data_IF_435669414797
#
_entry.id   IF_435669414797
#
_cell.length_a   1.000
_cell.length_b   1.000
_cell.length_c   1.000
_cell.angle_alpha   90.00
_cell.angle_beta   90.00
_cell.angle_gamma   90.00
#
_symmetry.space_group_name_H-M   'P 1'
#
loop_
_entity.id
_entity.type
_entity.pdbx_description
1 polymer ?
#
# COMPACT_ATOMS: atom_id res chain seq x y z
N UNK A 1 -11.56 52.53 48.74
CA UNK A 1 -12.53 51.75 48.48
C UNK A 1 -11.80 51.00 47.38
N UNK A 2 -12.72 49.75 47.78
CA UNK A 2 -12.18 48.06 47.71
C UNK A 2 -11.66 47.46 45.86
N UNK A 3 -11.01 47.02 45.96
CA UNK A 3 -11.23 46.08 44.57
C UNK A 3 -12.40 44.80 44.25
N UNK A 4 -12.37 44.38 43.65
CA UNK A 4 -11.28 43.09 43.37
C UNK A 4 -11.10 42.63 42.13
N UNK A 5 -10.01 42.01 41.89
CA UNK A 5 -9.65 40.86 40.60
C UNK A 5 -10.61 39.98 40.23
N UNK A 6 -10.14 40.11 38.66
CA UNK A 6 -11.46 39.13 37.56
C UNK A 6 -10.14 38.96 36.85
N UNK A 7 -9.63 37.76 35.95
CA UNK A 7 -10.55 36.53 36.61
C UNK A 7 -9.61 35.75 35.67
N UNK A 8 -8.97 34.77 35.89
CA UNK A 8 -8.03 34.02 34.92
C UNK A 8 -9.42 33.02 34.18
N UNK A 9 -9.21 32.33 33.07
CA UNK A 9 -9.30 31.14 32.79
C UNK A 9 -9.57 30.80 31.20
N UNK A 10 -8.08 30.40 30.49
CA UNK A 10 -8.32 30.08 29.10
C UNK A 10 -9.16 28.49 28.73
N UNK A 11 -9.85 28.40 28.12
CA UNK A 11 -10.84 27.37 27.68
C UNK A 11 -10.45 26.11 27.06
N UNK A 12 -10.75 25.34 27.94
CA UNK A 12 -10.67 23.98 27.87
C UNK A 12 -11.73 22.89 27.00
N UNK A 13 -11.48 22.31 25.79
CA UNK A 13 -12.31 20.95 25.39
C UNK A 13 -11.55 20.17 24.07
N UNK A 14 -10.52 19.35 24.31
CA UNK A 14 -11.17 18.28 24.42
C UNK A 14 -10.79 17.46 22.94
N UNK A 15 -9.99 16.57 22.77
CA UNK A 15 -10.34 15.22 23.66
C UNK A 15 -8.85 14.18 23.74
N UNK A 16 -7.99 13.66 24.62
CA UNK A 16 -7.24 12.83 24.30
C UNK A 16 -8.01 11.76 24.88
N UNK A 17 -8.46 10.53 23.86
CA UNK A 17 -8.94 9.07 23.37
C UNK A 17 -7.70 8.32 23.90
N UNK A 18 -7.30 7.58 25.26
CA UNK A 18 -6.71 6.42 24.93
C UNK A 18 -6.69 5.46 24.32
N UNK A 19 -5.78 4.97 23.30
CA UNK A 19 -5.76 3.55 22.43
C UNK A 19 -5.90 2.73 22.90
N UNK A 20 -6.90 1.98 23.31
CA UNK A 20 -7.09 0.16 23.60
C UNK A 20 -7.38 -0.19 22.24
N UNK A 21 -6.79 -0.69 22.29
CA UNK A 21 -6.22 -1.99 20.50
C UNK A 21 -7.23 -2.74 20.47
N UNK A 22 -7.14 -2.17 18.70
CA UNK A 22 -7.76 -3.27 17.63
C UNK A 22 -7.60 -2.94 16.68
N UNK A 23 -6.20 -3.67 15.52
CA UNK A 23 -5.89 -3.97 14.27
C UNK A 23 -7.24 -3.49 13.04
N UNK A 24 -7.77 -2.24 13.19
CA UNK A 24 -8.06 -1.56 11.64
C UNK A 24 -6.86 -1.41 11.27
N UNK A 25 -6.09 -1.75 9.89
CA UNK A 25 -5.67 -1.25 9.44
C UNK A 25 -6.12 -0.11 8.63
N UNK A 26 -5.67 1.50 9.41
CA UNK A 26 -5.91 2.43 9.02
C UNK A 26 -4.70 2.79 7.89
N UNK A 27 -5.31 2.09 6.30
CA UNK A 27 -5.12 2.81 5.39
C UNK A 27 -5.61 3.97 4.92
N UNK A 28 -4.96 5.41 5.84
CA UNK A 28 -4.88 6.81 5.29
C UNK A 28 -4.64 7.03 4.11
N UNK A 29 -5.73 6.85 2.93
CA UNK A 29 -5.23 7.01 1.81
C UNK A 29 -5.20 8.79 1.67
N UNK A 30 -4.16 9.04 1.75
CA UNK A 30 -3.69 10.29 1.66
C UNK A 30 -3.58 10.27 0.23
N UNK A 31 -4.54 11.34 -0.90
CA UNK A 31 -4.92 11.56 -1.71
C UNK A 31 -3.89 13.29 -1.52
N UNK A 32 -2.77 12.93 -1.99
CA UNK A 32 -1.96 14.16 -2.00
C UNK A 32 -0.19 14.07 -1.54
N UNK A 33 0.55 13.66 -2.21
CA UNK A 33 1.63 14.50 -2.19
C UNK A 33 2.84 14.07 -3.43
N UNK A 34 3.18 14.56 -4.13
CA UNK A 34 3.93 14.73 -5.28
C UNK A 34 5.50 14.17 -4.33
N UNK A 35 6.00 13.04 -4.72
CA UNK A 35 7.17 12.63 -3.56
C UNK A 35 7.03 11.29 -2.72
N UNK A 36 8.19 10.36 -2.33
CA UNK A 36 8.31 9.84 -1.34
C UNK A 36 7.19 8.36 -1.44
N UNK A 37 7.93 7.42 -2.20
CA UNK A 37 8.18 6.44 -1.56
C UNK A 37 8.36 6.18 -0.34
N UNK A 38 7.40 6.35 0.65
CA UNK A 38 8.00 7.12 2.00
C UNK A 38 8.17 5.88 3.20
N UNK A 39 9.66 5.95 3.58
CA UNK A 39 10.23 4.76 3.79
C UNK A 39 9.72 3.97 5.09
N UNK A 40 8.72 4.63 6.15
CA UNK A 40 7.48 4.03 6.77
C UNK A 40 6.41 2.77 6.05
N UNK A 41 5.90 3.11 5.28
CA UNK A 41 5.22 1.70 4.43
C UNK A 41 5.73 1.41 3.13
N UNK A 42 7.37 1.23 3.10
CA UNK A 42 7.76 0.48 2.27
C UNK A 42 6.96 -1.03 2.26
N UNK A 43 7.18 -1.59 3.26
CA UNK A 43 6.75 -2.94 3.55
C UNK A 43 5.16 -3.12 3.32
N UNK A 44 4.62 -1.82 3.33
CA UNK A 44 2.88 -2.24 2.56
C UNK A 44 2.96 -2.04 1.19
N UNK A 45 3.88 -1.24 0.31
CA UNK A 45 4.16 -1.05 -0.25
C UNK A 45 4.37 -2.59 -1.46
N UNK A 46 5.85 -2.69 -0.86
CA UNK A 46 6.20 -3.85 -1.41
C UNK A 46 4.87 -4.99 -1.15
N UNK A 47 4.24 -5.27 -0.14
CA UNK A 47 3.58 -6.30 0.00
C UNK A 47 2.33 -6.55 -1.21
N UNK A 48 1.83 -5.02 -1.43
CA UNK A 48 0.75 -4.60 -2.15
C UNK A 48 1.24 -5.07 -3.51
N UNK A 49 2.47 -3.94 -4.11
CA UNK A 49 2.90 -4.77 -5.33
C UNK A 49 3.18 -6.47 -5.65
N UNK A 50 3.51 -7.08 -4.49
CA UNK A 50 3.43 -8.90 -4.38
C UNK A 50 2.45 -9.31 -4.68
N UNK A 51 1.49 -8.77 -3.72
CA UNK A 51 -0.38 -8.79 -4.11
C UNK A 51 -1.12 -8.68 -6.00
N UNK A 52 -0.60 -7.50 -6.43
CA UNK A 52 -1.03 -7.47 -7.42
C UNK A 52 0.02 -7.94 -8.56
N UNK A 53 1.27 -7.87 -8.28
CA UNK A 53 2.08 -9.72 -9.58
C UNK A 53 1.10 -10.58 -8.98
N UNK A 54 0.86 -11.44 -8.02
CA UNK A 54 0.15 -12.29 -7.71
C UNK A 54 -1.00 -12.30 -8.55
N UNK A 55 -2.05 -11.40 -8.45
CA UNK A 55 -3.36 -11.36 -8.70
C UNK A 55 -3.80 -11.07 -10.31
N UNK A 56 -2.60 -10.96 -11.01
CA UNK A 56 -2.57 -10.31 -12.22
C UNK A 56 -2.10 -11.75 -13.22
N UNK A 57 -1.39 -12.99 -12.70
CA UNK A 57 -1.30 -14.51 -12.76
C UNK A 57 -1.90 -15.39 -12.19
N UNK A 58 -2.98 -14.87 -11.03
CA UNK A 58 -3.97 -15.64 -10.35
C UNK A 58 -4.96 -16.00 -10.90
N UNK A 59 -5.25 -17.60 -11.86
CA UNK A 59 -6.81 -17.37 -12.32
C UNK A 59 -7.83 -17.69 -11.76
N UNK A 60 -7.47 -18.51 -10.32
CA UNK A 60 -7.84 -19.55 -8.97
C UNK A 60 -9.21 -18.21 -8.43
N UNK A 61 -10.26 -19.03 -8.52
CA UNK A 61 -11.09 -18.14 -7.64
C UNK A 61 -11.04 -17.65 -6.41
N UNK A 62 -10.84 -19.12 -6.02
CA UNK A 62 -10.62 -19.54 -4.03
C UNK A 62 -8.97 -19.57 -4.17
N UNK A 63 -8.67 -18.14 -3.73
CA UNK A 63 -7.16 -18.41 -3.61
C UNK A 63 -6.98 -17.74 -2.02
N UNK A 64 -6.59 -18.25 -0.87
CA UNK A 64 -6.23 -18.42 0.13
C UNK A 64 -5.49 -16.86 0.71
N UNK A 65 -5.52 -15.95 -0.29
CA UNK A 65 -4.55 -14.59 0.01
C UNK A 65 -5.78 -13.61 0.17
N UNK A 66 -6.45 -13.65 1.44
CA UNK A 66 -7.61 -12.39 1.55
C UNK A 66 -7.43 -11.13 0.65
N UNK A 67 -6.13 -10.12 0.34
CA UNK A 67 -5.80 -9.32 -0.15
C UNK A 67 -6.19 -9.54 -2.01
N UNK A 68 -6.21 -10.72 -2.40
CA UNK A 68 -6.04 -11.12 -3.68
C UNK A 68 -7.13 -11.04 -4.33
N UNK A 69 -8.44 -11.17 -3.65
CA UNK A 69 -9.93 -11.06 -4.21
C UNK A 69 -10.09 -9.46 -4.24
N UNK A 70 -10.00 -8.53 -3.67
CA UNK A 70 -10.42 -7.18 -3.95
C UNK A 70 -9.36 -6.62 -4.72
N UNK A 71 -8.25 -7.00 -4.83
CA UNK A 71 -7.29 -6.73 -5.73
C UNK A 71 -7.91 -6.79 -6.61
N UNK A 72 -8.05 -8.33 -7.15
CA UNK A 72 -8.42 -8.81 -8.00
C UNK A 72 -9.49 -8.33 -9.08
N UNK A 73 -10.73 -8.50 -8.16
CA UNK A 73 -11.37 -6.99 -8.61
C UNK A 73 -11.16 -5.55 -9.13
N UNK A 74 -9.92 -5.14 -8.27
CA UNK A 74 -9.54 -3.71 -8.93
C UNK A 74 -8.99 -4.39 -10.26
N UNK A 75 -7.99 -5.05 -10.30
CA UNK A 75 -7.22 -5.37 -11.51
C UNK A 75 -8.27 -5.46 -12.73
N UNK A 76 -9.09 -5.70 -12.57
CA UNK A 76 -9.81 -6.86 -13.79
C UNK A 76 -10.92 -5.97 -13.97
N UNK A 77 -11.34 -5.24 -12.89
CA UNK A 77 -12.71 -3.99 -13.50
C UNK A 77 -11.95 -3.10 -13.93
N UNK A 78 -10.95 -2.29 -13.39
CA UNK A 78 -10.48 -1.34 -13.37
C UNK A 78 -9.33 -1.20 -14.74
N UNK A 79 -8.56 -1.83 -13.57
CA UNK A 79 -6.63 -1.32 -13.72
C UNK A 79 -6.38 -1.66 -15.44
N UNK A 80 -6.83 -2.41 -16.01
CA UNK A 80 -6.73 -2.82 -17.43
C UNK A 80 -7.25 -1.87 -18.08
N UNK A 81 -8.44 -0.78 -18.02
CA UNK A 81 -9.36 -0.45 -18.88
C UNK A 81 -8.44 1.10 -18.93
N UNK A 82 -8.00 1.39 -17.51
CA UNK A 82 -7.98 2.73 -16.93
C UNK A 82 -6.61 3.25 -17.88
N UNK A 83 -6.58 4.60 -18.22
CA UNK A 83 -5.80 4.98 -18.84
C UNK A 83 -5.35 6.02 -18.51
N UNK A 84 -5.96 6.65 -17.05
CA UNK A 84 -5.88 7.92 -16.04
C UNK A 84 -4.22 8.03 -15.44
N UNK A 85 -3.64 6.71 -15.02
CA UNK A 85 -2.42 6.97 -14.66
C UNK A 85 -2.57 6.99 -13.21
N UNK A 86 -1.65 8.20 -12.81
CA UNK A 86 -1.73 9.19 -11.91
C UNK A 86 -2.67 9.71 -11.77
N UNK A 87 -3.48 10.29 -12.20
CA UNK A 87 -4.11 10.99 -12.11
C UNK A 87 -6.15 10.43 -12.36
N UNK A 88 -5.88 9.08 -11.58
CA UNK A 88 -7.00 8.22 -11.97
C UNK A 88 -7.92 8.28 -9.74
N UNK A 89 -8.81 8.56 -9.53
CA UNK A 89 -9.41 9.00 -8.55
C UNK A 89 -10.01 7.31 -7.62
N UNK A 90 -9.82 6.18 -8.40
CA UNK A 90 -10.43 5.41 -8.02
C UNK A 90 -9.34 4.33 -7.04
N UNK A 91 -9.36 3.95 -5.61
CA UNK A 91 -9.15 3.63 -4.84
C UNK A 91 -8.02 2.51 -5.42
N UNK A 92 -7.04 2.92 -4.67
CA UNK A 92 -5.71 2.18 -5.13
C UNK A 92 -5.17 1.91 -6.70
N UNK A 93 -6.00 2.43 -7.56
CA UNK A 93 -5.71 2.23 -8.98
C UNK A 93 -4.48 3.39 -9.72
N UNK A 94 -4.03 4.48 -8.71
CA UNK A 94 -3.00 5.30 -8.51
C UNK A 94 -1.74 4.97 -8.44
N UNK A 95 -1.99 4.14 -7.17
CA UNK A 95 -0.81 3.27 -6.77
C UNK A 95 -0.63 2.20 -7.25
N UNK A 96 -1.25 1.34 -7.85
CA UNK A 96 -1.34 0.55 -8.51
C UNK A 96 -0.60 0.63 -9.46
N UNK A 97 -0.55 1.35 -10.60
CA UNK A 97 0.08 1.74 -12.02
C UNK A 97 1.23 2.45 -11.48
N UNK A 98 1.35 2.87 -10.59
CA UNK A 98 2.59 3.77 -9.67
C UNK A 98 3.76 2.46 -9.47
N UNK A 99 3.15 1.66 -8.62
CA UNK A 99 4.24 0.52 -8.36
C UNK A 99 4.50 -0.15 -9.96
N UNK A 100 3.40 -0.91 -10.36
CA UNK A 100 3.85 -1.51 -11.59
C UNK A 100 4.99 -0.58 -12.62
N UNK A 101 4.56 0.81 -12.54
CA UNK A 101 5.74 1.83 -13.58
C UNK A 101 7.10 1.80 -13.00
N UNK A 102 6.79 2.19 -11.60
CA UNK A 102 8.08 1.63 -10.95
C UNK A 102 9.01 0.81 -10.99
N UNK A 103 8.79 -0.41 -10.80
CA UNK A 103 9.33 -1.78 -11.01
C UNK A 103 9.51 -1.74 -12.35
N UNK A 104 9.04 -1.69 -13.41
CA UNK A 104 9.64 -1.90 -14.69
C UNK A 104 10.90 -0.20 -14.91
N UNK A 105 10.68 0.43 -14.53
CA UNK A 105 11.73 1.71 -14.60
C UNK A 105 12.85 1.66 -13.66
N UNK A 106 12.58 0.76 -12.46
CA UNK A 106 14.08 0.92 -11.60
C UNK A 106 14.72 -0.06 -11.22
N UNK A 107 16.24 0.38 -12.18
CA UNK A 107 16.80 -0.82 -12.09
C UNK A 107 17.55 -1.49 -10.81
N UNK A 108 17.40 -0.55 -9.75
CA UNK A 108 18.01 -0.87 -8.69
C UNK A 108 17.76 -1.62 -7.95
N UNK A 109 18.86 -2.76 -7.32
CA UNK A 109 18.88 -4.15 -7.13
C UNK A 109 18.86 -3.90 -5.16
N UNK A 110 19.26 -2.34 -5.10
CA UNK A 110 18.58 -2.03 -3.05
C UNK A 110 17.65 -1.49 -3.23
N UNK A 111 17.14 -1.12 -4.06
CA UNK A 111 15.79 -0.36 -3.85
C UNK A 111 14.98 -1.08 -2.69
N UNK A 112 14.12 -0.41 -1.73
CA UNK A 112 13.99 -1.07 -0.76
C UNK A 112 11.96 -1.54 -0.93
N UNK A 113 11.63 -0.78 -1.99
CA UNK A 113 10.34 -1.59 -2.37
C UNK A 113 10.27 -2.33 -3.53
N UNK A 114 11.45 -2.57 -4.45
CA UNK A 114 11.25 -3.78 -5.47
C UNK A 114 12.03 -4.51 -4.54
N UNK A 115 13.11 -4.63 -3.80
CA UNK A 115 13.86 -5.45 -3.65
C UNK A 115 13.10 -7.06 -2.83
N UNK A 116 12.06 -6.47 -1.82
CA UNK A 116 11.14 -7.86 -1.62
C UNK A 116 10.36 -8.57 -2.71
N UNK A 117 9.67 -7.62 -3.58
CA UNK A 117 9.64 -8.61 -4.72
C UNK A 117 10.54 -9.03 -5.54
N UNK A 118 12.04 -8.88 -5.85
CA UNK A 118 12.90 -8.95 -6.78
C UNK A 118 12.94 -10.17 -5.52
N UNK A 119 13.22 -10.42 -4.37
CA UNK A 119 13.98 -11.49 -3.53
C UNK A 119 12.76 -12.50 -3.46
N UNK A 120 11.39 -12.56 -3.92
CA UNK A 120 10.39 -13.24 -3.94
C UNK A 120 10.43 -14.04 -5.41
N UNK A 121 10.77 -12.95 -6.09
CA UNK A 121 10.90 -13.60 -7.49
C UNK A 121 11.79 -14.55 -7.62
N UNK A 122 13.30 -14.22 -6.87
CA UNK A 122 15.04 -14.66 -6.59
C UNK A 122 14.22 -16.28 -6.48
N UNK A 123 13.43 -16.50 -4.83
CA UNK A 123 12.82 -17.59 -4.94
C UNK A 123 12.20 -18.55 -5.24
N UNK A 124 11.37 -17.82 -6.46
CA UNK A 124 10.82 -18.80 -6.98
C UNK A 124 11.57 -19.22 -8.67
N UNK A 125 12.43 -18.85 -8.98
CA UNK A 125 13.27 -18.82 -9.88
C UNK A 125 14.56 -19.98 -9.45
N UNK A 126 14.93 -20.01 -7.97
CA UNK A 126 15.96 -20.80 -7.45
C UNK A 126 15.11 -22.24 -7.23
N UNK A 127 13.49 -22.36 -7.06
CA UNK A 127 13.13 -23.17 -6.90
C UNK A 127 12.57 -23.77 -8.09
N UNK A 128 12.61 -23.11 -9.40
CA UNK A 128 11.81 -23.65 -10.21
C UNK A 128 13.05 -24.28 -10.79
N UNK A 129 14.45 -23.69 -10.85
CA UNK A 129 15.69 -23.77 -11.08
C UNK A 129 16.01 -25.63 -10.37
N UNK A 130 15.55 -25.63 -9.46
CA UNK A 130 15.34 -27.33 -8.88
C UNK A 130 14.15 -28.09 -8.90
N UNK A 131 13.50 -27.75 -9.62
CA UNK A 131 12.50 -28.48 -10.04
C UNK A 131 12.78 -29.19 -11.70
N UNK A 132 13.29 -30.29 -11.29
CA UNK A 132 13.10 -31.13 -12.71
C UNK A 132 11.75 -31.41 -13.41
N UNK A 133 12.19 -31.09 -14.51
CA UNK A 133 11.13 -31.63 -15.34
C UNK A 133 11.02 -32.71 -15.55
N UNK A 134 8.91 -32.70 -15.03
CA UNK A 134 8.47 -34.55 -14.82
C UNK A 134 8.11 -34.27 -16.49
#
# INVERSE_FOLDING_TARGET
LAAPLNGVLPGGAGASAPVLGSNCASWSGSNGSLGGLDSSNVQAQAHYLLVLAHVMKCANANCSVTECATTKALVTNHTRSCRAGDACTYPRCALSKRLMRHHRECPDQNCPVCLPLRRRLQAAKNVRASQPAS
#
